data_IF_691280617780
#
_entry.id   IF_691280617780
#
_cell.length_a   1.000
_cell.length_b   1.000
_cell.length_c   1.000
_cell.angle_alpha   90.00
_cell.angle_beta   90.00
_cell.angle_gamma   90.00
#
_symmetry.space_group_name_H-M   'P 1'
#
loop_
_entity.id
_entity.type
_entity.pdbx_description
1 polymer ?
2 polymer ?
3 polymer ?
#
loop_
_entity_poly.entity_id
_entity_poly.type
_entity_poly.pdbx_seq_one_letter_code
_entity_poly.pdbx_strand_id
1 'polydeoxyribonucleotide' '(DT)(DC)(DT)(DT)(DG)(DT)(DT)(DT)(DA)(DC)(DA)(DT)(DT)(DT)(DT)(DG)' ?
2 'polydeoxyribonucleotide' '(DC)(DA)(DA)(DA)(DA)(DT)(DG)(DT)(DA)(DA)(DA)(DC)(DA)(DA)(DG)(DA)' ?
#
# COMPACT_ATOMS: atom_id res chain seq x y z
N UNK C 1 17.90 3.93 6.54
CA UNK C 1 18.68 3.74 7.75
C UNK C 1 20.10 4.25 7.61
N UNK C 2 20.74 4.57 8.75
CA UNK C 2 22.05 5.23 8.83
C UNK C 2 23.20 4.26 8.64
N UNK C 3 22.86 2.98 8.45
CA UNK C 3 23.86 1.92 8.39
C UNK C 3 23.70 1.12 7.11
N UNK C 4 24.81 0.68 6.56
CA UNK C 4 24.81 -0.05 5.31
C UNK C 4 24.66 -1.54 5.58
N UNK C 5 23.98 -2.22 4.66
CA UNK C 5 23.83 -3.67 4.76
C UNK C 5 25.20 -4.33 4.67
N UNK C 6 25.58 -5.06 5.73
CA UNK C 6 26.87 -5.73 5.81
C UNK C 6 27.10 -6.64 4.60
N UNK C 7 28.35 -6.69 4.11
CA UNK C 7 28.71 -7.40 2.87
C UNK C 7 28.68 -8.91 2.99
N UNK C 8 27.99 -9.43 3.99
CA UNK C 8 27.91 -10.87 4.20
C UNK C 8 26.51 -11.37 3.85
N UNK C 9 26.44 -12.50 3.14
CA UNK C 9 25.16 -13.11 2.84
C UNK C 9 24.60 -13.73 4.13
N UNK C 10 23.32 -14.06 4.13
CA UNK C 10 22.71 -14.73 5.28
C UNK C 10 23.43 -16.02 5.63
N UNK C 11 23.82 -16.76 4.59
CA UNK C 11 24.56 -17.99 4.78
C UNK C 11 25.91 -17.74 5.45
N UNK C 12 26.58 -16.67 5.05
CA UNK C 12 27.85 -16.31 5.67
C UNK C 12 27.66 -15.87 7.11
N UNK C 13 26.59 -15.13 7.38
CA UNK C 13 26.30 -14.65 8.73
C UNK C 13 26.03 -15.81 9.66
N UNK C 14 25.16 -16.72 9.24
CA UNK C 14 24.84 -17.91 10.01
C UNK C 14 26.08 -18.78 10.23
N UNK C 15 26.87 -18.95 9.18
CA UNK C 15 28.07 -19.78 9.25
C UNK C 15 29.08 -19.23 10.24
N UNK C 16 29.35 -17.93 10.17
CA UNK C 16 30.29 -17.29 11.08
C UNK C 16 29.83 -17.42 12.52
N UNK C 17 28.53 -17.24 12.75
CA UNK C 17 27.97 -17.31 14.09
C UNK C 17 28.14 -18.68 14.71
N UNK C 18 27.86 -19.72 13.94
CA UNK C 18 27.95 -21.10 14.43
C UNK C 18 29.39 -21.52 14.72
N UNK C 19 30.28 -21.19 13.80
CA UNK C 19 31.69 -21.55 13.93
C UNK C 19 32.33 -20.96 15.16
N UNK C 20 32.08 -19.67 15.35
CA UNK C 20 32.66 -18.91 16.44
C UNK C 20 32.01 -19.21 17.79
N UNK C 21 30.93 -20.00 17.76
CA UNK C 21 30.27 -20.43 18.99
C UNK C 21 31.10 -21.51 19.68
N UNK C 22 31.03 -21.58 21.02
CA UNK C 22 31.84 -22.55 21.77
C UNK C 22 31.44 -24.02 21.55
N UNK C 23 30.18 -24.27 21.22
CA UNK C 23 29.72 -25.64 21.01
C UNK C 23 29.60 -26.00 19.53
N UNK C 24 30.01 -25.06 18.68
CA UNK C 24 29.87 -25.19 17.23
C UNK C 24 28.42 -25.42 16.84
N UNK C 25 27.51 -24.81 17.61
CA UNK C 25 26.08 -24.88 17.35
C UNK C 25 25.34 -23.79 18.12
N UNK C 26 24.25 -23.30 17.53
CA UNK C 26 23.46 -22.23 18.13
C UNK C 26 21.96 -22.44 17.92
N UNK C 27 21.17 -21.82 18.79
CA UNK C 27 19.72 -21.81 18.61
C UNK C 27 19.34 -20.69 17.65
N UNK C 28 18.08 -20.69 17.22
CA UNK C 28 17.58 -19.66 16.34
C UNK C 28 17.76 -18.26 16.92
N UNK C 29 17.29 -18.08 18.15
CA UNK C 29 17.39 -16.78 18.83
C UNK C 29 18.84 -16.37 19.01
N UNK C 30 19.71 -17.34 19.26
CA UNK C 30 21.13 -17.07 19.41
C UNK C 30 21.75 -16.54 18.12
N UNK C 31 21.31 -17.07 16.99
CA UNK C 31 21.74 -16.57 15.68
C UNK C 31 21.18 -15.17 15.44
N UNK C 32 19.90 -14.97 15.79
CA UNK C 32 19.28 -13.65 15.71
C UNK C 32 20.10 -12.63 16.47
N UNK C 33 20.40 -12.98 17.72
CA UNK C 33 21.08 -12.08 18.65
C UNK C 33 22.48 -11.74 18.17
N UNK C 34 23.17 -12.76 17.67
CA UNK C 34 24.54 -12.63 17.18
C UNK C 34 24.63 -11.59 16.07
N UNK C 35 23.73 -11.70 15.10
CA UNK C 35 23.68 -10.79 13.96
C UNK C 35 23.33 -9.35 14.37
N UNK C 36 22.35 -9.23 15.26
CA UNK C 36 21.89 -7.91 15.72
C UNK C 36 22.92 -7.22 16.61
N UNK C 37 23.64 -8.00 17.42
CA UNK C 37 24.66 -7.46 18.31
C UNK C 37 25.80 -6.83 17.52
N UNK C 38 26.12 -7.43 16.39
CA UNK C 38 27.27 -7.00 15.60
C UNK C 38 26.89 -6.00 14.52
N UNK C 39 25.70 -6.16 13.98
CA UNK C 39 25.29 -5.33 12.86
C UNK C 39 23.98 -4.59 13.11
N UNK C 40 24.09 -3.30 13.48
CA UNK C 40 22.96 -2.42 13.79
C UNK C 40 21.94 -2.36 12.65
N UNK C 41 22.40 -2.63 11.43
CA UNK C 41 21.51 -2.66 10.27
C UNK C 41 20.36 -3.65 10.46
N UNK C 42 20.62 -4.74 11.18
CA UNK C 42 19.61 -5.77 11.37
C UNK C 42 18.84 -5.57 12.66
N UNK C 43 18.85 -4.35 13.17
CA UNK C 43 18.04 -3.98 14.32
C UNK C 43 16.72 -3.37 13.85
N UNK C 44 16.46 -3.49 12.55
CA UNK C 44 15.23 -3.03 11.94
C UNK C 44 14.80 -4.04 10.87
N UNK C 45 13.51 -4.03 10.54
CA UNK C 45 12.94 -4.98 9.58
C UNK C 45 13.16 -6.40 10.04
N UNK C 46 13.10 -6.62 11.35
CA UNK C 46 13.42 -7.91 11.92
C UNK C 46 12.42 -8.96 11.47
N UNK C 47 11.20 -8.53 11.19
CA UNK C 47 10.17 -9.42 10.66
C UNK C 47 10.66 -10.02 9.35
N UNK C 48 11.24 -9.18 8.49
CA UNK C 48 11.67 -9.62 7.17
C UNK C 48 12.84 -10.61 7.21
N UNK C 49 13.98 -10.14 7.71
CA UNK C 49 15.22 -10.90 7.55
C UNK C 49 15.29 -12.13 8.45
N UNK C 50 14.63 -12.07 9.60
CA UNK C 50 14.57 -13.24 10.48
C UNK C 50 13.78 -14.34 9.78
N UNK C 51 12.80 -13.95 8.99
CA UNK C 51 12.04 -14.89 8.17
C UNK C 51 12.97 -15.51 7.13
N UNK C 52 13.77 -14.67 6.48
CA UNK C 52 14.73 -15.13 5.48
C UNK C 52 15.81 -16.01 6.11
N UNK C 53 16.13 -15.74 7.37
CA UNK C 53 17.09 -16.55 8.11
C UNK C 53 16.53 -17.94 8.34
N UNK C 54 15.30 -18.00 8.87
CA UNK C 54 14.60 -19.26 9.07
C UNK C 54 14.48 -20.04 7.76
N UNK C 55 14.22 -19.32 6.69
CA UNK C 55 14.14 -19.93 5.37
C UNK C 55 15.51 -20.48 4.97
N UNK C 56 16.56 -19.69 5.22
CA UNK C 56 17.92 -20.08 4.86
C UNK C 56 18.35 -21.37 5.57
N UNK C 57 17.91 -21.56 6.80
CA UNK C 57 18.29 -22.73 7.58
C UNK C 57 17.61 -23.99 7.06
N UNK C 58 16.36 -23.85 6.62
CA UNK C 58 15.58 -24.98 6.17
C UNK C 58 15.89 -25.30 4.71
N UNK C 59 16.26 -24.27 3.94
CA UNK C 59 16.55 -24.42 2.52
C UNK C 59 17.90 -25.09 2.26
N UNK C 60 18.93 -24.58 2.91
CA UNK C 60 20.28 -25.05 2.65
C UNK C 60 20.60 -26.33 3.43
N UNK C 61 21.18 -27.30 2.73
CA UNK C 61 21.47 -28.61 3.32
C UNK C 61 22.71 -28.58 4.19
N UNK C 62 23.40 -27.44 4.19
CA UNK C 62 24.61 -27.28 4.99
C UNK C 62 24.25 -26.96 6.44
N UNK C 63 22.96 -26.88 6.72
CA UNK C 63 22.49 -26.54 8.07
C UNK C 63 21.62 -27.64 8.70
N UNK C 64 22.17 -28.27 9.74
CA UNK C 64 21.41 -29.10 10.67
C UNK C 64 21.44 -28.29 11.98
N UNK C 65 20.43 -28.25 12.86
CA UNK C 65 19.33 -29.18 13.17
C UNK C 65 19.84 -30.33 14.03
N UNK C 66 20.02 -30.01 15.30
CA UNK C 66 20.41 -30.98 16.32
C UNK C 66 19.47 -30.86 17.51
N UNK C 67 18.76 -31.95 17.83
CA UNK C 67 17.89 -32.10 19.00
C UNK C 67 18.64 -31.81 20.28
N UNK C 68 17.94 -31.38 21.31
CA UNK C 68 18.57 -30.69 22.40
C UNK C 68 19.51 -31.51 23.29
N UNK C 69 19.00 -32.24 24.26
CA UNK C 69 17.60 -32.30 24.48
C UNK C 69 17.39 -32.90 25.84
N UNK C 70 17.22 -34.30 25.86
CA UNK C 70 16.39 -34.82 26.97
C UNK C 70 16.80 -34.33 28.31
N UNK C 71 18.10 -34.15 28.44
CA UNK C 71 18.66 -33.57 29.62
C UNK C 71 18.23 -32.12 29.71
N UNK C 72 18.97 -31.24 29.06
CA UNK C 72 18.76 -29.82 29.20
C UNK C 72 17.81 -29.22 28.18
N UNK C 73 16.44 -29.41 28.43
CA UNK C 73 15.57 -28.80 27.42
C UNK C 73 15.13 -27.47 27.94
N UNK C 74 14.63 -26.60 27.08
CA UNK C 74 14.58 -26.86 25.66
C UNK C 74 13.97 -25.77 24.84
N UNK C 75 14.77 -24.97 24.14
CA UNK C 75 14.06 -24.11 23.20
C UNK C 75 14.48 -24.31 21.75
N UNK C 76 13.56 -24.81 20.95
CA UNK C 76 13.87 -25.02 19.56
C UNK C 76 14.85 -26.17 19.50
N UNK C 77 15.73 -26.09 18.52
CA UNK C 77 16.79 -27.08 18.38
C UNK C 77 18.04 -26.29 18.06
N UNK C 78 19.20 -26.91 18.25
CA UNK C 78 20.44 -26.26 17.95
C UNK C 78 20.66 -26.36 16.45
N UNK C 79 21.30 -25.36 15.87
CA UNK C 79 21.66 -25.44 14.45
C UNK C 79 23.17 -25.46 14.37
N UNK C 80 23.71 -26.34 13.54
CA UNK C 80 25.14 -26.49 13.39
C UNK C 80 25.51 -26.70 11.93
N UNK C 81 26.79 -26.97 11.66
CA UNK C 81 27.25 -27.13 10.29
C UNK C 81 27.49 -28.58 9.90
N UNK C 82 27.13 -28.92 8.67
CA UNK C 82 27.45 -30.21 8.09
C UNK C 82 28.96 -30.28 7.87
N UNK C 83 29.58 -31.39 8.25
CA UNK C 83 31.02 -31.55 8.09
C UNK C 83 31.47 -31.29 6.66
N UNK C 84 30.62 -31.58 5.68
CA UNK C 84 30.83 -31.05 4.34
C UNK C 84 30.97 -29.55 4.51
N UNK C 85 32.15 -29.03 4.26
CA UNK C 85 32.37 -27.62 4.41
C UNK C 85 32.58 -27.04 3.04
N UNK F 1 3.15 -22.22 1.01
CA UNK F 1 2.60 -23.08 2.04
C UNK F 1 3.10 -24.51 1.93
N UNK F 2 2.57 -25.42 2.75
CA UNK F 2 3.12 -26.77 2.83
C UNK F 2 2.64 -27.64 1.68
N UNK F 3 1.77 -27.05 0.86
CA UNK F 3 1.14 -27.76 -0.24
C UNK F 3 1.26 -26.97 -1.53
N UNK F 4 1.45 -27.68 -2.63
CA UNK F 4 1.62 -27.04 -3.93
C UNK F 4 0.27 -26.90 -4.60
N UNK F 5 0.08 -25.81 -5.36
CA UNK F 5 -1.14 -25.61 -6.10
C UNK F 5 -1.29 -26.67 -7.19
N UNK F 6 -2.34 -27.50 -7.09
CA UNK F 6 -2.59 -28.58 -8.05
C UNK F 6 -2.69 -28.04 -9.47
N UNK F 7 -2.18 -28.80 -10.44
CA UNK F 7 -2.08 -28.37 -11.84
C UNK F 7 -3.41 -28.31 -12.57
N UNK F 8 -4.52 -28.27 -11.82
CA UNK F 8 -5.84 -28.24 -12.42
C UNK F 8 -6.49 -26.87 -12.30
N UNK F 9 -7.12 -26.43 -13.38
CA UNK F 9 -7.88 -25.20 -13.35
C UNK F 9 -9.15 -25.40 -12.54
N UNK F 10 -9.81 -24.31 -12.16
CA UNK F 10 -11.07 -24.38 -11.44
C UNK F 10 -12.09 -25.19 -12.23
N UNK F 11 -12.09 -24.95 -13.53
CA UNK F 11 -12.99 -25.64 -14.46
C UNK F 11 -12.75 -27.15 -14.46
N UNK F 12 -11.49 -27.54 -14.42
CA UNK F 12 -11.14 -28.95 -14.35
C UNK F 12 -11.53 -29.54 -13.00
N UNK F 13 -11.32 -28.75 -11.95
CA UNK F 13 -11.66 -29.15 -10.59
C UNK F 13 -13.16 -29.32 -10.42
N UNK F 14 -13.93 -28.34 -10.88
CA UNK F 14 -15.38 -28.40 -10.82
C UNK F 14 -15.89 -29.59 -11.62
N UNK F 15 -15.30 -29.82 -12.79
CA UNK F 15 -15.72 -30.92 -13.66
C UNK F 15 -15.47 -32.29 -13.02
N UNK F 16 -14.27 -32.49 -12.48
CA UNK F 16 -13.92 -33.76 -11.84
C UNK F 16 -14.81 -34.05 -10.64
N UNK F 17 -15.10 -33.01 -9.85
CA UNK F 17 -15.91 -33.15 -8.65
C UNK F 17 -17.30 -33.66 -8.97
N UNK F 18 -17.91 -33.08 -10.01
CA UNK F 18 -19.25 -33.47 -10.42
C UNK F 18 -19.25 -34.82 -11.13
N UNK F 19 -18.14 -35.13 -11.79
CA UNK F 19 -17.99 -36.39 -12.51
C UNK F 19 -17.81 -37.56 -11.56
N UNK F 20 -16.93 -37.38 -10.57
CA UNK F 20 -16.65 -38.43 -9.59
C UNK F 20 -17.83 -38.60 -8.63
N UNK F 21 -18.71 -37.60 -8.60
CA UNK F 21 -19.87 -37.64 -7.72
C UNK F 21 -20.69 -38.91 -7.95
N UNK F 22 -21.84 -39.04 -7.14
CA UNK F 22 -22.58 -40.28 -7.39
C UNK F 22 -23.80 -40.03 -8.29
N UNK F 23 -24.45 -38.88 -8.11
CA UNK F 23 -25.62 -38.53 -8.90
C UNK F 23 -25.27 -37.60 -10.06
N UNK F 24 -23.98 -37.36 -10.26
CA UNK F 24 -23.50 -36.49 -11.33
C UNK F 24 -23.95 -35.04 -11.14
N UNK F 25 -24.01 -34.61 -9.89
CA UNK F 25 -24.38 -33.23 -9.56
C UNK F 25 -24.00 -32.90 -8.12
N UNK F 26 -23.65 -31.63 -7.89
CA UNK F 26 -23.23 -31.20 -6.56
C UNK F 26 -23.75 -29.80 -6.24
N UNK F 27 -23.84 -29.49 -4.95
CA UNK F 27 -24.16 -28.12 -4.52
C UNK F 27 -22.86 -27.31 -4.50
N UNK F 28 -22.98 -26.00 -4.32
CA UNK F 28 -21.83 -25.12 -4.21
C UNK F 28 -20.89 -25.54 -3.09
N UNK F 29 -21.46 -25.69 -1.90
CA UNK F 29 -20.70 -26.09 -0.71
C UNK F 29 -20.11 -27.48 -0.89
N UNK F 30 -20.85 -28.35 -1.58
CA UNK F 30 -20.39 -29.70 -1.85
C UNK F 30 -19.14 -29.70 -2.72
N UNK F 31 -19.11 -28.79 -3.68
CA UNK F 31 -17.93 -28.61 -4.54
C UNK F 31 -16.75 -28.08 -3.72
N UNK F 32 -17.04 -27.11 -2.85
CA UNK F 32 -16.04 -26.57 -1.93
C UNK F 32 -15.37 -27.69 -1.17
N UNK F 33 -16.19 -28.55 -0.59
CA UNK F 33 -15.73 -29.63 0.28
C UNK F 33 -14.87 -30.64 -0.49
N UNK F 34 -15.30 -30.99 -1.69
CA UNK F 34 -14.58 -31.96 -2.52
C UNK F 34 -13.16 -31.48 -2.81
N UNK F 35 -13.04 -30.21 -3.21
CA UNK F 35 -11.74 -29.62 -3.53
C UNK F 35 -10.84 -29.58 -2.29
N UNK F 36 -11.41 -29.19 -1.16
CA UNK F 36 -10.64 -29.11 0.08
C UNK F 36 -10.26 -30.50 0.60
N UNK F 37 -11.15 -31.46 0.42
CA UNK F 37 -10.89 -32.83 0.87
C UNK F 37 -9.71 -33.47 0.12
N UNK F 38 -9.63 -33.21 -1.19
CA UNK F 38 -8.63 -33.88 -2.02
C UNK F 38 -7.38 -33.05 -2.18
N UNK F 39 -7.53 -31.73 -2.17
CA UNK F 39 -6.39 -30.85 -2.39
C UNK F 39 -6.20 -29.88 -1.23
N UNK F 40 -5.31 -30.23 -0.29
CA UNK F 40 -5.01 -29.50 0.94
C UNK F 40 -4.60 -28.05 0.70
N UNK F 41 -4.09 -27.76 -0.50
CA UNK F 41 -3.74 -26.39 -0.87
C UNK F 41 -4.92 -25.44 -0.73
N UNK F 42 -6.12 -25.95 -0.92
CA UNK F 42 -7.32 -25.12 -0.88
C UNK F 42 -7.97 -25.11 0.50
N UNK F 43 -7.20 -25.42 1.54
CA UNK F 43 -7.74 -25.34 2.90
C UNK F 43 -7.46 -24.00 3.59
N UNK F 44 -6.90 -23.04 2.85
CA UNK F 44 -6.75 -21.67 3.34
C UNK F 44 -6.87 -20.73 2.13
N UNK F 45 -7.07 -19.44 2.39
CA UNK F 45 -7.33 -18.42 1.38
C UNK F 45 -8.64 -18.77 0.70
N UNK F 46 -9.55 -19.31 1.49
CA UNK F 46 -10.84 -19.77 1.03
C UNK F 46 -11.68 -18.60 0.57
N UNK F 47 -11.42 -17.42 1.13
CA UNK F 47 -12.10 -16.21 0.72
C UNK F 47 -11.87 -15.97 -0.77
N UNK F 48 -10.62 -16.13 -1.19
CA UNK F 48 -10.23 -15.85 -2.57
C UNK F 48 -10.81 -16.85 -3.57
N UNK F 49 -10.42 -18.12 -3.45
CA UNK F 49 -10.69 -19.08 -4.50
C UNK F 49 -12.15 -19.53 -4.55
N UNK F 50 -12.84 -19.51 -3.41
CA UNK F 50 -14.26 -19.85 -3.41
C UNK F 50 -15.06 -18.81 -4.17
N UNK F 51 -14.61 -17.56 -4.10
CA UNK F 51 -15.21 -16.50 -4.90
C UNK F 51 -15.01 -16.76 -6.38
N UNK F 52 -13.79 -17.16 -6.72
CA UNK F 52 -13.45 -17.49 -8.11
C UNK F 52 -14.22 -18.72 -8.57
N UNK F 53 -14.53 -19.61 -7.64
CA UNK F 53 -15.33 -20.78 -7.95
C UNK F 53 -16.75 -20.34 -8.31
N UNK F 54 -17.33 -19.51 -7.45
CA UNK F 54 -18.65 -18.93 -7.70
C UNK F 54 -18.69 -18.20 -9.03
N UNK F 55 -17.61 -17.49 -9.34
CA UNK F 55 -17.47 -16.79 -10.61
C UNK F 55 -17.40 -17.77 -11.78
N UNK F 56 -16.61 -18.83 -11.63
CA UNK F 56 -16.42 -19.82 -12.69
C UNK F 56 -17.73 -20.51 -13.06
N UNK F 57 -18.58 -20.73 -12.06
CA UNK F 57 -19.83 -21.45 -12.25
C UNK F 57 -20.84 -20.62 -13.04
N UNK F 58 -20.84 -19.31 -12.79
CA UNK F 58 -21.80 -18.42 -13.43
C UNK F 58 -21.31 -18.02 -14.81
N UNK F 59 -19.99 -18.01 -14.97
CA UNK F 59 -19.36 -17.56 -16.20
C UNK F 59 -19.47 -18.61 -17.31
N UNK F 60 -19.12 -19.85 -16.99
CA UNK F 60 -19.09 -20.93 -17.98
C UNK F 60 -20.41 -21.63 -18.24
N UNK F 61 -20.68 -21.87 -19.52
CA UNK F 61 -21.93 -22.46 -19.97
C UNK F 61 -21.95 -23.97 -19.75
N UNK F 62 -20.82 -24.53 -19.34
CA UNK F 62 -20.71 -25.96 -19.12
C UNK F 62 -21.28 -26.32 -17.75
N UNK F 63 -21.73 -25.31 -17.01
CA UNK F 63 -22.25 -25.53 -15.67
C UNK F 63 -23.71 -25.07 -15.50
N UNK F 64 -24.62 -26.04 -15.39
CA UNK F 64 -25.97 -25.80 -14.88
C UNK F 64 -26.01 -26.55 -13.55
N UNK F 65 -26.71 -26.13 -12.48
CA UNK F 65 -27.95 -25.33 -12.32
C UNK F 65 -29.11 -26.30 -12.54
N UNK F 66 -29.32 -27.12 -11.52
CA UNK F 66 -30.38 -28.12 -11.45
C UNK F 66 -31.09 -28.00 -10.09
N UNK F 67 -32.43 -27.84 -10.09
CA UNK F 67 -33.21 -27.70 -8.85
C UNK F 67 -33.02 -28.82 -7.82
N UNK F 68 -32.84 -28.48 -6.55
CA UNK F 68 -32.55 -29.52 -5.58
C UNK F 68 -33.76 -30.09 -4.84
N UNK F 69 -34.40 -29.32 -3.97
CA UNK F 69 -33.87 -28.11 -3.42
C UNK F 69 -34.77 -27.63 -2.33
N UNK F 70 -35.76 -28.52 -1.89
CA UNK F 70 -36.61 -27.96 -0.87
C UNK F 70 -36.43 -28.65 0.47
N UNK F 71 -36.59 -29.97 0.48
CA UNK F 71 -36.41 -30.75 1.67
C UNK F 71 -34.99 -30.62 2.07
N UNK F 72 -34.16 -31.61 1.72
CA UNK F 72 -32.69 -31.57 1.77
C UNK F 72 -31.98 -30.50 2.56
N UNK F 73 -31.09 -30.93 3.44
CA UNK F 73 -30.43 -29.93 4.27
C UNK F 73 -29.02 -29.73 3.73
N UNK F 74 -28.76 -28.71 2.95
CA UNK F 74 -29.79 -27.87 2.43
C UNK F 74 -29.25 -26.50 2.38
N UNK F 75 -28.62 -26.18 1.29
CA UNK F 75 -28.44 -24.76 1.05
C UNK F 75 -27.99 -24.57 -0.40
N UNK F 76 -28.76 -23.80 -1.15
CA UNK F 76 -28.52 -23.58 -2.57
C UNK F 76 -29.07 -24.66 -3.49
N UNK F 77 -28.40 -24.87 -4.62
CA UNK F 77 -28.90 -25.76 -5.68
C UNK F 77 -27.82 -26.64 -6.29
N UNK F 78 -28.23 -27.67 -7.03
CA UNK F 78 -27.26 -28.56 -7.67
C UNK F 78 -26.63 -27.97 -8.92
N UNK F 79 -25.36 -28.31 -9.13
CA UNK F 79 -24.63 -27.98 -10.34
C UNK F 79 -24.20 -29.24 -11.08
N UNK F 80 -24.36 -29.23 -12.39
CA UNK F 80 -24.00 -30.38 -13.22
C UNK F 80 -23.35 -29.90 -14.51
N UNK F 81 -23.14 -30.84 -15.41
CA UNK F 81 -22.45 -30.61 -16.65
C UNK F 81 -23.36 -30.59 -17.84
N UNK F 82 -23.38 -29.47 -18.54
CA UNK F 82 -24.11 -29.35 -19.77
C UNK F 82 -23.71 -30.38 -20.78
N UNK F 83 -24.77 -31.02 -21.44
CA UNK F 83 -24.35 -31.80 -22.59
C UNK F 83 -24.64 -30.94 -23.80
N UNK F 84 -23.76 -30.91 -24.80
CA UNK F 84 -23.91 -29.90 -25.83
C UNK F 84 -23.34 -30.25 -27.20
N UNK I 3 1.22 28.38 -3.42
CA UNK I 3 1.32 28.72 -4.81
C UNK I 3 2.28 27.76 -5.45
N UNK I 4 2.82 28.12 -6.60
CA UNK I 4 3.67 27.20 -7.30
C UNK I 4 4.94 26.96 -6.52
N UNK I 5 5.85 26.24 -7.14
CA UNK I 5 7.19 25.97 -6.63
C UNK I 5 8.26 26.64 -7.49
N UNK I 6 9.04 27.54 -6.90
CA UNK I 6 10.11 28.35 -7.54
C UNK I 6 11.16 27.54 -8.29
N UNK I 7 11.66 28.11 -9.40
CA UNK I 7 12.61 27.44 -10.31
C UNK I 7 14.02 27.33 -9.74
N UNK I 8 14.16 27.47 -8.42
CA UNK I 8 15.45 27.36 -7.77
C UNK I 8 15.57 26.06 -7.00
N UNK I 9 16.73 25.42 -7.10
CA UNK I 9 16.99 24.19 -6.36
C UNK I 9 17.17 24.48 -4.87
N UNK I 10 17.10 23.43 -4.06
CA UNK I 10 17.35 23.57 -2.63
C UNK I 10 18.72 24.17 -2.40
N UNK I 11 19.69 23.70 -3.19
CA UNK I 11 21.05 24.20 -3.11
C UNK I 11 21.08 25.69 -3.45
N UNK I 12 20.26 26.08 -4.42
CA UNK I 12 20.16 27.48 -4.81
C UNK I 12 19.50 28.33 -3.72
N UNK I 13 18.47 27.78 -3.08
CA UNK I 13 17.77 28.49 -2.01
C UNK I 13 18.66 28.69 -0.79
N UNK I 14 19.33 27.62 -0.36
CA UNK I 14 20.22 27.67 0.78
C UNK I 14 21.38 28.65 0.58
N UNK I 15 21.94 28.63 -0.62
CA UNK I 15 23.07 29.49 -0.94
C UNK I 15 22.71 30.98 -0.88
N UNK I 16 21.58 31.33 -1.49
CA UNK I 16 21.12 32.72 -1.50
C UNK I 16 20.87 33.23 -0.09
N UNK I 17 20.24 32.41 0.73
CA UNK I 17 19.88 32.79 2.08
C UNK I 17 21.13 33.12 2.90
N UNK I 18 22.16 32.30 2.75
CA UNK I 18 23.40 32.48 3.49
C UNK I 18 24.14 33.75 3.05
N UNK I 19 24.25 33.95 1.73
CA UNK I 19 24.94 35.13 1.21
C UNK I 19 24.21 36.40 1.62
N UNK I 20 22.89 36.42 1.47
CA UNK I 20 22.09 37.59 1.79
C UNK I 20 21.93 37.79 3.30
N UNK I 21 22.42 36.83 4.07
CA UNK I 21 22.40 36.94 5.52
C UNK I 21 23.45 37.95 5.95
N UNK I 22 23.20 38.67 7.06
CA UNK I 22 24.14 39.70 7.52
C UNK I 22 25.46 39.13 8.02
N UNK I 23 25.45 37.90 8.53
CA UNK I 23 26.63 37.27 9.09
C UNK I 23 27.31 36.24 8.20
N UNK I 24 26.82 36.12 6.95
CA UNK I 24 27.26 35.08 6.03
C UNK I 24 27.01 33.69 6.62
N UNK I 25 25.98 33.57 7.45
CA UNK I 25 25.62 32.30 8.06
C UNK I 25 24.24 32.34 8.71
N UNK I 26 23.54 31.21 8.69
CA UNK I 26 22.21 31.11 9.26
C UNK I 26 22.03 29.75 9.95
N UNK I 27 21.08 29.68 10.87
CA UNK I 27 20.71 28.41 11.49
C UNK I 27 19.74 27.66 10.59
N UNK I 28 19.50 26.40 10.92
CA UNK I 28 18.54 25.57 10.18
C UNK I 28 17.18 26.23 10.16
N UNK I 29 16.70 26.60 11.34
CA UNK I 29 15.38 27.22 11.49
C UNK I 29 15.29 28.55 10.73
N UNK I 30 16.39 29.29 10.72
CA UNK I 30 16.45 30.56 10.01
C UNK I 30 16.34 30.37 8.50
N UNK I 31 16.96 29.31 7.99
CA UNK I 31 16.87 28.97 6.57
C UNK I 31 15.44 28.54 6.22
N UNK I 32 14.83 27.75 7.10
CA UNK I 32 13.43 27.36 6.94
C UNK I 32 12.54 28.57 6.76
N UNK I 33 12.69 29.52 7.69
CA UNK I 33 11.83 30.70 7.74
C UNK I 33 12.01 31.57 6.50
N UNK I 34 13.27 31.73 6.08
CA UNK I 34 13.61 32.52 4.91
C UNK I 34 12.90 31.97 3.68
N UNK I 35 12.96 30.65 3.53
CA UNK I 35 12.32 29.98 2.41
C UNK I 35 10.80 30.13 2.47
N UNK I 36 10.22 29.96 3.66
CA UNK I 36 8.78 30.10 3.84
C UNK I 36 8.33 31.57 3.72
N UNK I 37 9.18 32.49 4.17
CA UNK I 37 8.87 33.90 4.10
C UNK I 37 8.81 34.41 2.65
N UNK I 38 9.70 33.91 1.81
CA UNK I 38 9.80 34.41 0.45
C UNK I 38 8.96 33.62 -0.55
N UNK I 39 8.85 32.32 -0.31
CA UNK I 39 8.14 31.47 -1.26
C UNK I 39 7.02 30.67 -0.60
N UNK I 40 5.78 31.15 -0.75
CA UNK I 40 4.57 30.58 -0.14
C UNK I 40 4.32 29.10 -0.42
N UNK I 41 4.88 28.57 -1.52
CA UNK I 41 4.73 27.17 -1.87
C UNK I 41 5.19 26.26 -0.72
N UNK I 42 6.16 26.74 0.04
CA UNK I 42 6.78 25.97 1.11
C UNK I 42 6.12 26.18 2.48
N UNK I 43 4.89 26.65 2.49
CA UNK I 43 4.16 26.78 3.75
C UNK I 43 3.33 25.53 3.97
N UNK I 44 3.57 24.53 3.14
CA UNK I 44 2.89 23.24 3.24
C UNK I 44 3.85 22.10 2.90
N UNK I 45 3.52 20.90 3.37
CA UNK I 45 4.35 19.71 3.18
C UNK I 45 5.74 19.92 3.79
N UNK I 46 5.77 20.60 4.93
CA UNK I 46 7.01 20.99 5.58
C UNK I 46 7.84 19.83 6.09
N UNK I 47 7.18 18.73 6.47
CA UNK I 47 7.88 17.52 6.90
C UNK I 47 8.81 17.06 5.81
N UNK I 48 8.29 17.08 4.59
CA UNK I 48 8.97 16.57 3.42
C UNK I 48 10.19 17.43 2.99
N UNK I 49 9.99 18.69 2.63
CA UNK I 49 11.07 19.48 2.02
C UNK I 49 12.14 19.91 3.02
N UNK I 50 11.75 20.09 4.27
CA UNK I 50 12.70 20.42 5.33
C UNK I 50 13.66 19.26 5.56
N UNK I 51 13.16 18.05 5.35
CA UNK I 51 14.00 16.85 5.39
C UNK I 51 15.03 16.88 4.27
N UNK I 52 14.58 17.25 3.07
CA UNK I 52 15.45 17.33 1.92
C UNK I 52 16.50 18.44 2.08
N UNK I 53 16.14 19.48 2.81
CA UNK I 53 17.05 20.58 3.12
C UNK I 53 18.15 20.12 4.06
N UNK I 54 17.76 19.47 5.16
CA UNK I 54 18.71 18.89 6.10
C UNK I 54 19.67 17.93 5.42
N UNK I 55 19.15 17.15 4.48
CA UNK I 55 19.98 16.23 3.71
C UNK I 55 20.98 16.98 2.85
N UNK I 56 20.52 18.03 2.19
CA UNK I 56 21.36 18.84 1.30
C UNK I 56 22.55 19.45 2.02
N UNK I 57 22.35 19.85 3.26
CA UNK I 57 23.40 20.50 4.04
C UNK I 57 24.51 19.52 4.41
N UNK I 58 24.13 18.28 4.71
CA UNK I 58 25.09 17.27 5.15
C UNK I 58 25.79 16.62 3.97
N UNK I 59 25.10 16.55 2.84
CA UNK I 59 25.62 15.88 1.66
C UNK I 59 26.68 16.74 0.96
N UNK I 60 26.38 18.01 0.76
CA UNK I 60 27.26 18.90 0.01
C UNK I 60 28.37 19.48 0.88
N UNK I 61 29.59 19.45 0.33
CA UNK I 61 30.76 19.90 1.07
C UNK I 61 30.94 21.41 1.08
N UNK I 62 30.11 22.11 0.32
CA UNK I 62 30.19 23.56 0.27
C UNK I 62 29.47 24.15 1.48
N UNK I 63 28.93 23.27 2.31
CA UNK I 63 28.18 23.69 3.49
C UNK I 63 28.82 23.22 4.79
N UNK I 64 29.34 24.18 5.55
CA UNK I 64 29.69 23.97 6.95
C UNK I 64 28.68 24.86 7.68
N UNK I 65 28.12 24.52 8.86
CA UNK I 65 28.58 23.65 9.96
C UNK I 65 29.66 24.35 10.76
N UNK I 66 29.18 25.30 11.57
CA UNK I 66 30.03 26.08 12.45
C UNK I 66 29.45 26.09 13.87
N UNK I 67 30.25 25.62 14.85
CA UNK I 67 29.91 25.66 16.28
C UNK I 67 29.61 27.09 16.72
N UNK I 68 28.86 27.27 17.81
CA UNK I 68 28.31 28.58 18.09
C UNK I 68 29.28 29.53 18.85
N UNK I 69 29.81 29.20 20.04
CA UNK I 69 29.48 28.05 20.88
C UNK I 69 29.53 28.48 22.36
N UNK I 70 30.65 29.06 22.75
CA UNK I 70 30.95 29.34 24.14
C UNK I 70 29.87 30.21 24.73
N UNK I 71 29.76 31.40 24.16
CA UNK I 71 28.82 32.37 24.62
C UNK I 71 27.69 32.28 23.65
N UNK I 72 26.66 33.07 23.89
CA UNK I 72 25.56 33.14 22.97
C UNK I 72 24.69 31.90 22.95
N UNK I 73 25.16 30.77 23.47
CA UNK I 73 24.54 29.54 22.98
C UNK I 73 23.12 29.37 23.54
N UNK I 74 22.16 28.94 22.72
CA UNK I 74 22.40 28.63 21.32
C UNK I 74 21.69 27.37 20.87
N UNK I 75 20.87 27.48 19.84
CA UNK I 75 20.02 26.39 19.36
C UNK I 75 20.44 25.89 18.00
N UNK I 76 20.89 24.63 17.97
CA UNK I 76 21.39 24.04 16.75
C UNK I 76 22.76 24.59 16.48
N UNK I 77 23.12 24.67 15.20
CA UNK I 77 24.41 25.20 14.80
C UNK I 77 24.25 26.08 13.56
N UNK I 78 25.25 26.92 13.30
CA UNK I 78 25.22 27.79 12.13
C UNK I 78 25.68 27.06 10.87
N UNK I 79 25.09 27.43 9.74
CA UNK I 79 25.53 26.91 8.45
C UNK I 79 26.06 28.06 7.59
N UNK I 80 27.20 27.86 6.95
CA UNK I 80 27.80 28.89 6.11
C UNK I 80 28.39 28.27 4.84
N UNK I 81 29.04 29.10 4.03
CA UNK I 81 29.62 28.63 2.78
C UNK I 81 31.14 28.49 2.83
N UNK I 82 31.65 27.43 2.21
CA UNK I 82 33.09 27.32 2.00
C UNK I 82 33.52 28.35 0.96
N UNK I 83 34.61 29.08 1.23
CA UNK I 83 35.14 30.15 0.39
C UNK I 83 35.31 29.80 -1.10
N UNK I 84 35.20 28.53 -1.45
CA UNK I 84 35.30 28.18 -2.86
C UNK I 84 34.75 26.78 -3.09
N UNK L 1 -19.58 -4.77 -10.14
CA UNK L 1 -20.96 -4.65 -9.71
C UNK L 1 -21.94 -4.85 -10.84
N UNK L 2 -23.23 -4.65 -10.59
CA UNK L 2 -24.31 -4.96 -11.55
C UNK L 2 -24.50 -3.84 -12.57
N UNK L 3 -23.75 -2.76 -12.41
CA UNK L 3 -23.92 -1.57 -13.23
C UNK L 3 -22.62 -1.09 -13.83
N UNK L 4 -22.74 -0.59 -15.06
CA UNK L 4 -21.60 -0.11 -15.82
C UNK L 4 -21.40 1.36 -15.57
N UNK L 5 -20.15 1.81 -15.58
CA UNK L 5 -19.83 3.22 -15.46
C UNK L 5 -20.41 3.92 -16.68
N UNK L 6 -21.35 4.85 -16.46
CA UNK L 6 -21.99 5.55 -17.59
C UNK L 6 -20.96 6.23 -18.47
N UNK L 7 -21.18 6.22 -19.79
CA UNK L 7 -20.18 6.71 -20.75
C UNK L 7 -20.04 8.24 -20.76
N UNK L 8 -20.51 8.91 -19.71
CA UNK L 8 -20.41 10.35 -19.64
C UNK L 8 -19.36 10.80 -18.62
N UNK L 9 -18.57 11.80 -19.00
CA UNK L 9 -17.58 12.36 -18.09
C UNK L 9 -18.25 13.22 -17.02
N UNK L 10 -17.49 13.54 -15.99
CA UNK L 10 -17.97 14.40 -14.91
C UNK L 10 -18.44 15.75 -15.44
N UNK L 11 -17.69 16.30 -16.39
CA UNK L 11 -18.05 17.57 -17.02
C UNK L 11 -19.35 17.44 -17.79
N UNK L 12 -19.53 16.32 -18.48
CA UNK L 12 -20.75 16.05 -19.23
C UNK L 12 -21.94 15.85 -18.30
N UNK L 13 -21.70 15.16 -17.18
CA UNK L 13 -22.77 14.92 -16.21
C UNK L 13 -23.27 16.21 -15.59
N UNK L 14 -22.33 17.05 -15.15
CA UNK L 14 -22.67 18.34 -14.57
C UNK L 14 -23.39 19.24 -15.56
N UNK L 15 -22.92 19.26 -16.80
CA UNK L 15 -23.51 20.10 -17.84
C UNK L 15 -24.96 19.72 -18.10
N UNK L 16 -25.22 18.42 -18.23
CA UNK L 16 -26.58 17.94 -18.44
C UNK L 16 -27.48 18.32 -17.28
N UNK L 17 -26.95 18.18 -16.06
CA UNK L 17 -27.71 18.45 -14.85
C UNK L 17 -28.16 19.90 -14.78
N UNK L 18 -27.25 20.81 -15.10
CA UNK L 18 -27.54 22.24 -15.03
C UNK L 18 -28.55 22.67 -16.09
N UNK L 19 -28.36 22.17 -17.31
CA UNK L 19 -29.24 22.52 -18.42
C UNK L 19 -30.70 22.07 -18.23
N UNK L 20 -30.88 20.82 -17.81
CA UNK L 20 -32.22 20.26 -17.70
C UNK L 20 -33.00 20.80 -16.50
N UNK L 21 -32.30 21.57 -15.66
CA UNK L 21 -32.93 22.20 -14.50
C UNK L 21 -33.77 23.42 -14.91
N UNK L 22 -34.84 23.69 -14.14
CA UNK L 22 -35.76 24.81 -14.39
C UNK L 22 -35.11 26.18 -14.18
N UNK L 23 -34.07 26.24 -13.35
CA UNK L 23 -33.42 27.52 -13.06
C UNK L 23 -32.17 27.70 -13.90
N UNK L 24 -31.89 26.69 -14.72
CA UNK L 24 -30.67 26.63 -15.53
C UNK L 24 -29.43 26.78 -14.65
N UNK L 25 -29.55 26.35 -13.40
CA UNK L 25 -28.45 26.39 -12.43
C UNK L 25 -28.80 25.55 -11.21
N UNK L 26 -27.78 24.95 -10.59
CA UNK L 26 -28.00 24.07 -9.44
C UNK L 26 -26.95 24.24 -8.35
N UNK L 27 -27.29 23.82 -7.14
CA UNK L 27 -26.33 23.79 -6.04
C UNK L 27 -25.50 22.51 -6.09
N UNK L 28 -24.45 22.47 -5.29
CA UNK L 28 -23.58 21.29 -5.21
C UNK L 28 -24.37 20.05 -4.85
N UNK L 29 -25.14 20.14 -3.77
CA UNK L 29 -25.95 19.02 -3.30
C UNK L 29 -26.97 18.61 -4.35
N UNK L 30 -27.52 19.60 -5.06
CA UNK L 30 -28.48 19.34 -6.13
C UNK L 30 -27.85 18.57 -7.29
N UNK L 31 -26.61 18.93 -7.63
CA UNK L 31 -25.89 18.23 -8.68
C UNK L 31 -25.59 16.81 -8.25
N UNK L 32 -25.17 16.65 -6.99
CA UNK L 32 -24.98 15.31 -6.41
C UNK L 32 -26.23 14.46 -6.58
N UNK L 33 -27.36 15.01 -6.15
CA UNK L 33 -28.62 14.27 -6.13
C UNK L 33 -29.10 13.87 -7.52
N UNK L 34 -28.99 14.79 -8.46
CA UNK L 34 -29.42 14.57 -9.85
C UNK L 34 -28.71 13.38 -10.48
N UNK L 35 -27.39 13.33 -10.34
CA UNK L 35 -26.60 12.24 -10.92
C UNK L 35 -26.95 10.90 -10.29
N UNK L 36 -27.11 10.88 -8.98
CA UNK L 36 -27.46 9.65 -8.26
C UNK L 36 -28.87 9.20 -8.61
N UNK L 37 -29.76 10.16 -8.85
CA UNK L 37 -31.13 9.86 -9.22
C UNK L 37 -31.22 9.15 -10.57
N UNK L 38 -30.39 9.56 -11.52
CA UNK L 38 -30.48 9.03 -12.88
C UNK L 38 -29.54 7.86 -13.15
N UNK L 39 -28.37 7.86 -12.51
CA UNK L 39 -27.37 6.83 -12.76
C UNK L 39 -26.99 6.11 -11.47
N UNK L 40 -27.59 4.93 -11.25
CA UNK L 40 -27.41 4.09 -10.06
C UNK L 40 -25.95 3.75 -9.79
N UNK L 41 -25.12 3.77 -10.82
CA UNK L 41 -23.69 3.51 -10.69
C UNK L 41 -23.04 4.45 -9.68
N UNK L 42 -23.57 5.66 -9.58
CA UNK L 42 -23.02 6.68 -8.68
C UNK L 42 -23.75 6.71 -7.35
N UNK L 43 -24.40 5.60 -6.99
CA UNK L 43 -25.01 5.47 -5.68
C UNK L 43 -24.03 4.74 -4.75
N UNK L 44 -22.79 4.61 -5.23
CA UNK L 44 -21.72 4.00 -4.43
C UNK L 44 -20.37 4.67 -4.65
N UNK L 45 -19.47 4.52 -3.68
CA UNK L 45 -18.14 5.13 -3.72
C UNK L 45 -18.23 6.64 -3.88
N UNK L 46 -19.22 7.21 -3.21
CA UNK L 46 -19.55 8.62 -3.36
C UNK L 46 -18.43 9.54 -2.86
N UNK L 47 -17.63 9.04 -1.93
CA UNK L 47 -16.49 9.82 -1.42
C UNK L 47 -15.53 10.26 -2.52
N UNK L 48 -15.21 9.32 -3.40
CA UNK L 48 -14.26 9.56 -4.48
C UNK L 48 -14.81 10.52 -5.53
N UNK L 49 -15.90 10.16 -6.19
CA UNK L 49 -16.37 10.93 -7.34
C UNK L 49 -16.99 12.28 -6.97
N UNK L 50 -17.58 12.40 -5.79
CA UNK L 50 -18.11 13.71 -5.36
C UNK L 50 -16.99 14.72 -5.14
N UNK L 51 -15.84 14.23 -4.70
CA UNK L 51 -14.65 15.07 -4.56
C UNK L 51 -14.20 15.52 -5.95
N UNK L 52 -14.21 14.58 -6.89
CA UNK L 52 -13.83 14.86 -8.27
C UNK L 52 -14.79 15.85 -8.94
N UNK L 53 -16.04 15.83 -8.51
CA UNK L 53 -17.04 16.77 -9.02
C UNK L 53 -16.73 18.19 -8.54
N UNK L 54 -16.52 18.33 -7.23
CA UNK L 54 -16.15 19.61 -6.64
C UNK L 54 -14.91 20.19 -7.30
N UNK L 55 -13.94 19.31 -7.61
CA UNK L 55 -12.73 19.72 -8.33
C UNK L 55 -13.07 20.19 -9.74
N UNK L 56 -13.90 19.42 -10.43
CA UNK L 56 -14.28 19.69 -11.80
C UNK L 56 -14.95 21.05 -11.96
N UNK L 57 -15.73 21.44 -10.95
CA UNK L 57 -16.46 22.70 -11.00
C UNK L 57 -15.48 23.87 -10.90
N UNK L 58 -14.45 23.68 -10.09
CA UNK L 58 -13.48 24.75 -9.85
C UNK L 58 -12.39 24.82 -10.91
N UNK L 59 -12.05 23.68 -11.50
CA UNK L 59 -10.96 23.64 -12.48
C UNK L 59 -11.40 24.22 -13.83
N UNK L 60 -12.57 23.80 -14.31
CA UNK L 60 -13.04 24.19 -15.62
C UNK L 60 -13.72 25.56 -15.59
N UNK L 61 -13.37 26.41 -16.55
CA UNK L 61 -13.85 27.80 -16.56
C UNK L 61 -15.29 27.92 -17.07
N UNK L 62 -15.87 26.81 -17.52
CA UNK L 62 -17.23 26.81 -18.02
C UNK L 62 -18.25 26.74 -16.87
N UNK L 63 -17.74 26.70 -15.64
CA UNK L 63 -18.60 26.58 -14.47
C UNK L 63 -18.49 27.77 -13.52
N UNK L 64 -19.54 28.57 -13.46
CA UNK L 64 -19.78 29.55 -12.40
C UNK L 64 -21.02 29.02 -11.68
N UNK L 65 -21.21 29.12 -10.35
CA UNK L 65 -20.70 30.05 -9.32
C UNK L 65 -21.45 31.37 -9.33
N UNK L 66 -22.64 31.32 -8.73
CA UNK L 66 -23.52 32.46 -8.58
C UNK L 66 -23.97 32.60 -7.12
N UNK L 67 -23.67 33.76 -6.50
CA UNK L 67 -24.09 34.11 -5.14
C UNK L 67 -25.59 34.02 -4.95
N UNK L 68 -26.05 33.84 -3.71
CA UNK L 68 -27.44 33.49 -3.47
C UNK L 68 -28.36 34.74 -3.35
N UNK L 69 -28.13 35.71 -2.44
CA UNK L 69 -27.14 35.71 -1.37
C UNK L 69 -27.72 36.45 -0.15
N UNK L 70 -28.36 37.62 -0.35
CA UNK L 70 -29.00 38.18 0.83
C UNK L 70 -30.43 37.68 0.97
N UNK L 71 -31.04 37.35 -0.17
CA UNK L 71 -32.41 36.84 -0.21
C UNK L 71 -32.42 35.33 0.01
N UNK L 72 -32.76 34.94 1.24
CA UNK L 72 -32.89 33.53 1.64
C UNK L 72 -31.65 32.65 1.43
N UNK L 73 -30.59 32.91 2.20
CA UNK L 73 -29.40 32.05 2.17
C UNK L 73 -29.41 31.03 3.32
N UNK L 74 -29.06 29.77 3.08
CA UNK L 74 -28.75 29.26 1.76
C UNK L 74 -27.43 28.55 1.89
N UNK L 75 -27.35 27.25 1.61
CA UNK L 75 -26.08 26.58 1.88
C UNK L 75 -25.35 26.31 0.57
N UNK L 76 -24.16 26.90 0.48
CA UNK L 76 -23.34 26.87 -0.70
C UNK L 76 -23.82 27.88 -1.71
N UNK L 77 -23.56 27.62 -2.99
CA UNK L 77 -23.90 28.56 -4.05
C UNK L 77 -24.45 27.82 -5.26
N UNK L 78 -25.10 28.56 -6.14
CA UNK L 78 -25.64 27.98 -7.35
C UNK L 78 -24.52 27.83 -8.38
N UNK L 79 -24.58 26.77 -9.18
CA UNK L 79 -23.62 26.57 -10.27
C UNK L 79 -24.34 26.56 -11.61
N UNK L 80 -23.79 27.27 -12.59
CA UNK L 80 -24.40 27.33 -13.91
C UNK L 80 -23.37 27.24 -15.01
N UNK L 81 -23.81 27.41 -16.25
CA UNK L 81 -22.95 27.31 -17.41
C UNK L 81 -22.65 28.68 -18.01
N UNK L 82 -21.42 28.85 -18.48
CA UNK L 82 -21.07 30.03 -19.25
C UNK L 82 -21.84 29.95 -20.57
N UNK L 83 -22.39 31.09 -21.02
CA UNK L 83 -23.25 31.24 -22.20
C UNK L 83 -22.79 30.53 -23.48
N UNK L 84 -21.58 29.99 -23.51
CA UNK L 84 -21.12 29.23 -24.67
C UNK L 84 -20.52 27.90 -24.25
N UNK L 85 -20.91 26.84 -24.95
CA UNK L 85 -20.45 25.49 -24.63
C UNK L 85 -19.23 25.10 -25.46
#
# INVERSE_FOLDING_TARGET
>C
GPHAKPPYSYISLITMAIQQSPNKMLTLSEIYQWIMDLFPFYRQNQQRWQNSIRHSLSFNDCFLKVPRSPDKPGKGSFWTLHPDSGNMFENGCYLRRQKRFKCE
>F
GPHAKPPYSYISLITMAIQQSPNKMLTLSEIYQWIMDLFPFYRQNQQRWQNSIRHSLSFNDCFLKVPRSPDKPGKGSFWTLHPDSGNMFENGCYLRRQKRFKCE
>I
GPHAKPPYSYISLITMAIQQSPNKMLTLSEIYQWIMDLFPFYRQNQQRWQNSIRHSLSFNDCFLKVPRSPDKPGKGSFWTLHPDSGNMFENGCYLRRQKRFKCE
>L
GPHAKPPYSYISLITMAIQQSPNKMLTLSEIYQWIMDLFPFYRQNQQRWQNSIRHSLSFNDCFLKVPRSPDKPGKGSFWTLHPDSGNMFENGCYLRRQKRFKCE
#
